data_IF_169320424478
#
_entry.id   IF_169320424478
#
_cell.length_a   1.000
_cell.length_b   1.000
_cell.length_c   1.000
_cell.angle_alpha   90.00
_cell.angle_beta   90.00
_cell.angle_gamma   90.00
#
_symmetry.space_group_name_H-M   'P 1'
#
loop_
_entity.id
_entity.type
_entity.pdbx_description
1 polymer ?
#
# COMPACT_ATOMS: atom_id res chain seq x y z
N UNK A 1 -1.48 -23.51 -16.51
CA UNK A 1 -2.00 -24.09 -15.28
C UNK A 1 -2.54 -22.97 -14.12
N UNK A 2 -3.64 -23.09 -13.66
CA UNK A 2 -3.91 -22.46 -12.54
C UNK A 2 -3.08 -22.94 -10.88
N UNK A 3 -2.36 -21.47 -10.12
CA UNK A 3 -1.82 -22.03 -9.27
C UNK A 3 -2.81 -22.24 -7.91
N UNK A 4 -2.99 -23.54 -7.56
CA UNK A 4 -4.03 -23.55 -6.39
C UNK A 4 -3.14 -23.18 -5.04
N UNK A 5 -3.03 -21.82 -4.95
CA UNK A 5 -3.39 -21.82 -3.22
C UNK A 5 -3.62 -21.96 -2.09
N UNK A 6 -3.02 -22.86 -1.91
CA UNK A 6 -3.20 -23.41 -0.32
C UNK A 6 -3.20 -22.54 0.98
N UNK A 7 -4.09 -22.47 1.25
CA UNK A 7 -4.48 -22.13 2.55
C UNK A 7 -3.24 -21.72 3.54
N UNK A 8 -1.93 -22.60 3.93
CA UNK A 8 -0.93 -23.15 3.92
C UNK A 8 0.17 -22.64 3.29
N UNK A 9 0.04 -21.39 2.05
CA UNK A 9 1.06 -21.19 1.36
C UNK A 9 2.01 -19.89 2.16
N UNK A 10 3.01 -20.17 2.44
CA UNK A 10 3.47 -19.30 3.49
C UNK A 10 3.45 -17.78 2.90
N UNK A 11 4.19 -17.86 1.44
CA UNK A 11 4.18 -16.87 0.71
C UNK A 11 3.01 -16.22 0.38
N UNK A 12 1.75 -16.08 0.43
CA UNK A 12 0.09 -15.75 -0.02
C UNK A 12 0.30 -14.35 0.48
N UNK A 13 0.62 -13.87 1.31
CA UNK A 13 0.62 -12.55 2.08
C UNK A 13 1.70 -11.63 1.29
N UNK A 14 2.18 -12.19 0.81
CA UNK A 14 3.44 -11.29 -0.01
C UNK A 14 3.09 -11.34 -1.45
N UNK A 15 2.16 -12.09 -2.12
CA UNK A 15 2.33 -12.36 -3.86
C UNK A 15 0.89 -11.73 -3.88
N UNK A 16 1.07 -10.58 -4.66
CA UNK A 16 0.74 -9.26 -5.09
C UNK A 16 1.19 -9.09 -6.69
N UNK A 17 0.00 -9.51 -7.52
CA UNK A 17 0.56 -9.48 -8.72
C UNK A 17 -0.14 -8.64 -9.66
N UNK A 18 0.61 -7.17 -10.15
CA UNK A 18 0.28 -6.34 -10.69
C UNK A 18 0.09 -6.39 -12.17
N UNK A 19 -1.22 -6.41 -12.91
CA UNK A 19 -1.09 -6.42 -14.28
C UNK A 19 -1.31 -5.05 -14.77
N UNK A 20 -0.47 -4.88 -16.10
CA UNK A 20 -0.43 -3.85 -16.67
C UNK A 20 -0.52 -3.83 -17.92
N UNK A 21 -1.14 -3.23 -18.82
CA UNK A 21 -1.62 -3.33 -20.51
C UNK A 21 -0.51 -3.06 -21.31
N UNK A 22 0.32 -3.83 -21.59
CA UNK A 22 1.55 -3.66 -22.13
C UNK A 22 1.89 -2.81 -23.73
N UNK A 23 2.26 -1.68 -23.99
CA UNK A 23 2.25 -1.26 -25.33
C UNK A 23 2.83 -1.79 -26.15
N UNK A 24 3.40 -1.15 -27.51
CA UNK A 24 4.05 -1.16 -28.41
C UNK A 24 5.23 -1.16 -28.46
N UNK A 25 5.58 0.05 -27.55
CA UNK A 25 6.69 0.67 -27.00
C UNK A 25 7.35 -0.56 -25.81
N UNK A 26 6.45 -0.95 -25.22
CA UNK A 26 7.11 -1.98 -24.12
C UNK A 26 7.65 -3.00 -24.49
N UNK A 27 6.82 -3.54 -25.82
CA UNK A 27 7.46 -4.84 -26.68
C UNK A 27 9.01 -4.56 -27.37
N UNK A 28 9.28 -3.06 -27.54
CA UNK A 28 10.25 -2.97 -28.19
C UNK A 28 11.32 -2.65 -27.41
N UNK A 29 11.13 -1.87 -26.33
CA UNK A 29 12.58 -2.02 -25.40
C UNK A 29 12.38 -3.83 -24.27
N UNK A 30 11.28 -4.06 -24.44
CA UNK A 30 11.45 -5.58 -24.05
C UNK A 30 11.46 -5.49 -22.66
N UNK A 31 10.30 -4.61 -21.74
CA UNK A 31 10.06 -4.39 -20.54
C UNK A 31 9.29 -3.70 -20.50
N UNK A 32 8.56 -3.66 -19.01
CA UNK A 32 7.35 -3.00 -18.75
C UNK A 32 7.66 -1.71 -18.10
N UNK A 33 7.73 -0.87 -17.84
CA UNK A 33 7.77 -0.01 -16.42
C UNK A 33 6.86 0.84 -16.05
N UNK A 34 6.51 0.41 -14.84
CA UNK A 34 5.42 1.18 -14.00
C UNK A 34 5.82 2.17 -13.11
N UNK A 35 4.86 2.86 -12.82
CA UNK A 35 5.34 4.02 -11.99
C UNK A 35 4.99 3.87 -10.64
N UNK A 36 5.68 3.67 -9.75
CA UNK A 36 5.66 3.49 -8.35
C UNK A 36 6.09 4.89 -7.68
N UNK A 37 4.41 4.50 -7.11
CA UNK A 37 4.48 5.32 -5.83
C UNK A 37 3.33 4.90 -4.64
N UNK A 38 3.09 5.73 -3.73
CA UNK A 38 2.30 5.60 -2.51
C UNK A 38 0.82 4.57 -2.95
N UNK A 39 0.37 5.59 -4.25
CA UNK A 39 -1.21 4.87 -4.60
C UNK A 39 -0.89 3.85 -5.28
N UNK A 40 0.32 3.44 -6.32
CA UNK A 40 0.29 2.24 -6.75
C UNK A 40 0.19 1.21 -5.89
N UNK A 41 1.48 1.40 -4.80
CA UNK A 41 1.30 0.34 -3.84
C UNK A 41 0.51 0.33 -2.96
N UNK A 42 -0.42 0.51 -2.44
CA UNK A 42 -1.74 0.64 -1.84
C UNK A 42 -2.56 0.03 -2.99
N UNK A 43 -2.38 0.39 -4.25
CA UNK A 43 -3.76 -0.63 -5.06
C UNK A 43 -2.87 -2.27 -4.81
N UNK A 44 -1.36 -2.25 -5.36
CA UNK A 44 -1.10 -3.73 -5.27
C UNK A 44 -0.88 -4.17 -4.05
N UNK A 45 -1.10 -3.80 -2.89
CA UNK A 45 -1.75 -4.58 -1.92
C UNK A 45 -3.10 -4.55 -1.52
N UNK A 46 -4.19 -3.69 -2.38
CA UNK A 46 -5.57 -3.68 -1.96
C UNK A 46 -6.12 -3.08 -0.76
N UNK A 47 -5.14 -2.34 -0.21
CA UNK A 47 -5.62 -0.98 0.53
C UNK A 47 -5.77 0.11 0.04
N UNK A 48 -7.42 0.02 0.85
CA UNK A 48 -8.21 1.26 -0.45
C UNK A 48 -8.80 1.41 0.71
N UNK A 49 -9.36 3.53 1.47
CA UNK A 49 -9.90 4.14 1.42
C UNK A 49 -9.45 4.39 3.11
N UNK A 50 -9.88 5.17 3.67
CA UNK A 50 -9.99 5.61 5.31
C UNK A 50 -8.12 5.26 5.94
N UNK A 51 -8.73 5.71 7.24
CA UNK A 51 -7.16 5.60 8.26
C UNK A 51 -5.90 4.62 7.44
N UNK A 52 -6.39 3.45 7.00
CA UNK A 52 -5.05 2.09 6.71
C UNK A 52 -4.39 2.96 5.63
N UNK A 53 -5.19 3.09 4.71
CA UNK A 53 -4.36 3.92 3.48
C UNK A 53 -4.06 5.31 4.00
N UNK A 54 -4.08 5.84 4.27
CA UNK A 54 -3.59 7.43 4.90
C UNK A 54 -2.60 7.32 5.59
N UNK A 55 -2.61 6.26 6.80
CA UNK A 55 -1.60 5.68 7.34
C UNK A 55 -0.55 5.67 6.44
N UNK A 56 -0.62 4.42 5.48
CA UNK A 56 0.31 3.92 4.06
C UNK A 56 1.02 4.67 3.71
N UNK A 57 -0.16 5.80 3.15
CA UNK A 57 0.72 6.41 1.95
C UNK A 57 1.40 7.48 2.97
N UNK A 58 1.18 8.15 4.38
CA UNK A 58 1.82 8.90 5.50
C UNK A 58 3.22 7.86 5.49
N UNK A 59 3.31 7.15 6.02
CA UNK A 59 4.45 5.81 6.20
C UNK A 59 5.52 5.87 5.25
N UNK A 60 4.50 6.06 4.31
CA UNK A 60 5.48 5.80 2.70
C UNK A 60 6.87 6.68 2.43
N UNK A 61 5.96 8.40 2.74
CA UNK A 61 6.82 9.48 2.10
C UNK A 61 6.82 10.43 2.96
N UNK A 62 6.80 10.22 4.36
CA UNK A 62 6.67 11.18 5.73
C UNK A 62 7.97 12.03 5.67
N UNK A 63 9.15 11.76 5.71
CA UNK A 63 10.44 12.22 5.18
C UNK A 63 10.59 13.16 4.01
N UNK A 64 9.93 12.55 3.48
CA UNK A 64 10.32 13.21 1.88
C UNK A 64 9.26 14.66 2.04
N UNK A 65 8.43 14.46 2.90
CA UNK A 65 8.01 15.60 2.76
C UNK A 65 7.96 16.75 4.03
N UNK A 66 9.83 16.54 4.28
CA UNK A 66 10.26 17.53 5.50
C UNK A 66 10.03 17.03 6.77
N UNK A 67 9.76 16.12 7.16
CA UNK A 67 9.30 15.74 8.33
C UNK A 67 10.69 14.91 8.98
N UNK A 68 11.07 15.11 10.10
CA UNK A 68 12.01 14.43 10.99
C UNK A 68 11.09 12.76 11.41
N UNK A 69 11.90 11.90 11.55
CA UNK A 69 11.74 10.63 11.79
C UNK A 69 10.54 10.71 12.95
N UNK A 70 10.85 11.01 13.88
CA UNK A 70 10.40 11.41 15.50
C UNK A 70 8.85 11.88 15.40
N UNK A 71 8.89 13.51 14.27
CA UNK A 71 7.58 13.75 13.79
C UNK A 71 6.55 13.00 13.07
N UNK A 72 7.56 11.73 12.42
CA UNK A 72 6.92 10.97 11.51
C UNK A 72 5.60 10.06 11.89
N UNK A 73 6.90 9.58 13.31
CA UNK A 73 6.64 8.64 14.23
C UNK A 73 4.81 9.38 15.06
N UNK A 74 5.38 10.30 15.23
CA UNK A 74 4.41 11.05 16.31
C UNK A 74 3.03 11.39 15.19
N UNK A 75 2.90 11.58 14.32
CA UNK A 75 2.16 11.64 13.36
C UNK A 75 1.59 10.33 13.49
N UNK A 76 1.88 9.78 12.77
CA UNK A 76 1.03 8.30 12.92
C UNK A 76 0.44 7.68 14.19
N UNK A 77 1.03 7.98 14.96
CA UNK A 77 0.63 7.04 16.34
C UNK A 77 -0.98 8.15 16.57
N UNK A 78 -0.89 9.44 16.25
CA UNK A 78 -1.79 10.40 16.13
C UNK A 78 -3.20 9.62 15.26
N UNK A 79 -3.06 9.07 14.12
CA UNK A 79 -3.66 8.48 13.24
C UNK A 79 -4.03 7.66 13.42
N UNK A 80 -3.38 6.70 14.11
CA UNK A 80 -3.58 5.10 14.94
C UNK A 80 -4.65 5.48 15.77
N UNK A 81 -4.41 6.15 16.91
CA UNK A 81 -5.44 6.67 17.98
C UNK A 81 -6.87 6.75 17.30
N UNK A 82 -6.65 7.74 16.44
CA UNK A 82 -7.94 8.48 15.52
C UNK A 82 -8.38 7.20 15.15
N UNK A 83 -7.91 6.21 14.35
CA UNK A 83 -8.27 5.25 13.88
C UNK A 83 -9.44 4.06 14.86
N UNK A 84 -8.31 3.80 16.00
CA UNK A 84 -9.21 3.15 17.44
C UNK A 84 -10.29 4.07 17.51
N UNK A 85 -10.05 5.49 17.76
CA UNK A 85 -11.82 5.75 18.23
C UNK A 85 -12.76 5.70 17.46
N UNK A 86 -12.65 5.58 15.93
CA UNK A 86 -13.09 5.66 14.73
C UNK A 86 -13.92 4.18 15.25
N UNK A 87 -12.95 3.11 14.97
CA UNK A 87 -13.40 2.13 15.68
C UNK A 87 -14.71 1.78 16.59
N UNK A 88 -14.57 2.85 18.52
CA UNK A 88 -14.96 2.35 18.73
C UNK A 88 -16.24 3.34 18.33
N UNK A 89 -16.10 4.71 17.56
CA UNK A 89 -17.53 5.04 17.84
C UNK A 89 -18.39 4.27 16.81
N UNK A 90 -17.99 3.35 15.21
CA UNK A 90 -18.45 2.62 14.54
C UNK A 90 -19.63 1.43 15.23
N UNK A 91 -18.89 1.01 16.72
CA UNK A 91 -19.64 -0.05 17.16
C UNK A 91 -20.75 0.61 18.14
N UNK A 92 -21.20 2.02 18.17
CA UNK A 92 -22.24 1.97 19.15
C UNK A 92 -23.57 2.20 18.25
#
# INVERSE_FOLDING_TARGET
MTEEKSANDPGKHYRYVYQQKVTQDDLSKGYVSVKMDPYRVCALYKVGGGPREHIAKKALRGEDKGHTTIELINELQSCLDRWKEMLGEDAL
#
